data_IF_392336750203
#
_entry.id   IF_392336750203
#
_cell.length_a   1.000
_cell.length_b   1.000
_cell.length_c   1.000
_cell.angle_alpha   90.00
_cell.angle_beta   90.00
_cell.angle_gamma   90.00
#
_symmetry.space_group_name_H-M   'P 1'
#
loop_
_entity.id
_entity.type
_entity.pdbx_description
1 polymer ?
#
# COMPACT_ATOMS: atom_id res chain seq x y z
N UNK A 1 -19.89 -12.13 16.22
CA UNK A 1 -20.57 -13.21 15.22
C UNK A 1 -19.24 -14.01 14.49
N UNK A 2 -19.28 -14.96 15.21
CA UNK A 2 -18.17 -16.03 14.58
C UNK A 2 -18.13 -16.70 13.66
N UNK A 3 -17.40 -16.51 12.62
CA UNK A 3 -17.13 -16.93 11.08
C UNK A 3 -16.70 -17.99 11.01
N UNK A 4 -17.52 -19.06 10.39
CA UNK A 4 -17.33 -20.08 10.25
C UNK A 4 -15.93 -20.55 9.72
N UNK A 5 -15.42 -21.69 10.30
CA UNK A 5 -13.73 -21.64 9.46
C UNK A 5 -13.77 -22.00 8.39
N UNK A 6 -13.15 -21.83 7.62
CA UNK A 6 -13.13 -21.72 5.96
C UNK A 6 -13.74 -20.51 5.34
N UNK A 7 -14.34 -20.19 5.85
CA UNK A 7 -15.29 -18.86 5.00
C UNK A 7 -14.74 -17.75 4.62
N UNK A 8 -14.62 -17.29 3.89
CA UNK A 8 -14.00 -16.24 3.33
C UNK A 8 -13.62 -14.98 3.88
N UNK A 9 -14.64 -14.38 5.30
CA UNK A 9 -14.48 -14.00 6.29
C UNK A 9 -13.27 -14.23 7.27
N UNK A 10 -13.27 -15.14 7.16
CA UNK A 10 -12.32 -16.10 8.31
C UNK A 10 -11.06 -15.92 7.32
N UNK A 11 -10.73 -16.50 6.33
CA UNK A 11 -9.42 -16.82 5.85
C UNK A 11 -8.94 -15.00 5.43
N UNK A 12 -9.77 -14.33 5.30
CA UNK A 12 -8.93 -13.30 5.28
C UNK A 12 -9.09 -12.39 6.44
N UNK A 13 -9.76 -12.85 7.50
CA UNK A 13 -9.22 -11.89 8.98
C UNK A 13 -7.48 -12.28 9.27
N UNK A 14 -7.52 -14.02 8.94
CA UNK A 14 -6.39 -14.77 9.12
C UNK A 14 -5.29 -13.90 8.56
N UNK A 15 -5.32 -13.59 7.06
CA UNK A 15 -4.41 -13.02 6.18
C UNK A 15 -3.88 -11.66 6.71
N UNK A 16 -5.18 -10.65 7.23
CA UNK A 16 -4.57 -9.74 7.89
C UNK A 16 -4.18 -9.53 8.91
N UNK A 17 -4.33 -10.89 10.15
CA UNK A 17 -3.68 -10.76 10.80
C UNK A 17 -2.03 -10.95 10.81
N UNK A 18 -1.72 -12.36 9.44
CA UNK A 18 -0.36 -12.29 8.89
C UNK A 18 0.50 -11.28 8.23
N UNK A 19 -0.72 -10.20 8.02
CA UNK A 19 0.09 -8.61 7.53
C UNK A 19 0.98 -8.10 8.75
N UNK A 20 -0.08 -8.14 9.55
CA UNK A 20 0.20 -7.29 11.27
C UNK A 20 0.95 -8.09 11.83
N UNK A 21 1.20 -9.67 11.47
CA UNK A 21 2.04 -10.14 12.42
C UNK A 21 3.81 -9.95 11.86
N UNK A 22 3.63 -10.18 10.13
CA UNK A 22 4.99 -9.59 9.00
C UNK A 22 5.14 -7.88 9.30
N UNK A 23 4.42 -7.38 9.61
CA UNK A 23 5.15 -5.74 9.77
C UNK A 23 5.87 -5.42 10.80
N UNK A 24 5.60 -6.78 12.02
CA UNK A 24 6.54 -6.31 12.90
C UNK A 24 7.77 -7.17 13.31
N UNK A 25 8.09 -8.15 11.79
CA UNK A 25 9.57 -8.45 12.10
C UNK A 25 10.51 -7.69 11.25
N UNK A 26 10.99 -6.83 11.19
CA UNK A 26 11.87 -5.84 10.60
C UNK A 26 13.22 -6.90 10.52
N UNK A 27 13.45 -7.98 10.71
CA UNK A 27 14.63 -8.77 10.12
C UNK A 27 14.59 -10.03 9.41
N UNK A 28 15.01 -9.88 8.27
CA UNK A 28 15.24 -11.06 7.36
C UNK A 28 15.57 -12.47 8.11
N UNK A 29 14.71 -13.61 8.55
CA UNK A 29 14.99 -14.51 8.82
C UNK A 29 14.98 -14.65 10.41
N UNK A 30 13.97 -13.68 10.92
CA UNK A 30 13.79 -14.23 12.33
C UNK A 30 12.43 -14.33 12.33
N UNK A 31 11.59 -15.15 13.32
CA UNK A 31 10.21 -15.58 13.34
C UNK A 31 9.41 -14.58 13.59
N UNK A 32 8.01 -14.31 12.70
CA UNK A 32 7.14 -13.16 12.75
C UNK A 32 7.03 -13.28 14.24
N UNK A 33 7.07 -11.89 14.61
CA UNK A 33 6.53 -11.67 16.44
C UNK A 33 5.41 -10.33 15.66
N UNK A 34 4.57 -10.01 16.81
CA UNK A 34 3.62 -9.03 16.76
C UNK A 34 5.23 -7.61 17.25
N UNK A 35 4.34 -6.47 16.66
CA UNK A 35 5.25 -4.82 16.13
C UNK A 35 5.47 -4.74 18.29
N UNK A 36 6.44 -4.81 18.00
CA UNK A 36 6.93 -4.14 19.43
C UNK A 36 6.26 -3.14 20.19
N UNK A 37 6.02 -2.59 21.65
CA UNK A 37 5.46 -1.55 22.17
C UNK A 37 6.03 -0.33 21.40
N UNK A 38 7.64 -0.23 21.32
CA UNK A 38 8.23 0.51 20.71
C UNK A 38 7.96 0.94 19.06
N UNK A 39 7.78 -0.10 18.64
CA UNK A 39 7.39 0.29 16.68
C UNK A 39 5.77 0.97 16.73
N UNK A 40 4.51 0.17 17.86
CA UNK A 40 3.43 0.71 18.09
C UNK A 40 3.54 2.36 18.24
N UNK A 41 4.67 2.93 19.16
CA UNK A 41 4.40 3.77 19.45
C UNK A 41 5.21 4.82 18.44
N UNK A 42 6.07 4.69 17.76
CA UNK A 42 6.44 5.10 16.58
C UNK A 42 5.49 5.27 15.58
N UNK A 43 5.10 4.32 15.57
CA UNK A 43 3.88 4.74 14.08
C UNK A 43 3.09 5.53 14.88
N UNK A 44 1.91 5.51 15.47
CA UNK A 44 1.39 6.11 16.39
C UNK A 44 2.42 7.60 16.01
N UNK A 45 3.34 8.26 16.71
CA UNK A 45 3.80 9.30 16.66
C UNK A 45 3.66 9.50 15.09
N UNK A 46 4.32 9.19 14.19
CA UNK A 46 4.37 9.70 13.24
C UNK A 46 3.16 9.70 12.29
N UNK A 47 1.92 8.83 13.10
CA UNK A 47 0.39 9.23 12.23
C UNK A 47 -0.12 10.26 13.15
N UNK A 48 0.34 10.60 13.89
CA UNK A 48 0.03 12.20 14.54
C UNK A 48 0.75 13.20 13.97
N UNK A 49 1.72 13.50 14.01
CA UNK A 49 2.51 13.72 13.09
C UNK A 49 1.71 14.21 11.71
N UNK A 50 1.57 13.22 10.97
CA UNK A 50 0.79 13.25 9.61
C UNK A 50 -0.57 14.21 9.77
N UNK A 51 -1.42 13.70 10.77
CA UNK A 51 -2.17 14.82 11.22
C UNK A 51 -1.75 15.93 11.41
N UNK A 52 -0.92 16.59 12.31
CA UNK A 52 -0.56 17.75 12.38
C UNK A 52 -0.40 18.76 10.74
N UNK A 53 0.81 18.09 10.21
CA UNK A 53 0.99 18.38 8.90
C UNK A 53 -0.13 18.54 7.82
N UNK A 54 -1.33 17.34 8.30
CA UNK A 54 -2.10 17.63 6.89
C UNK A 54 -3.22 18.75 7.18
N UNK A 55 -3.58 18.86 8.98
CA UNK A 55 -4.54 19.80 9.28
C UNK A 55 -3.64 21.15 8.97
N UNK A 56 -2.23 21.16 9.00
CA UNK A 56 -2.09 22.66 8.76
C UNK A 56 -1.85 23.09 7.31
N UNK A 57 -1.48 21.85 6.30
CA UNK A 57 -1.52 22.38 4.94
C UNK A 57 -2.73 22.41 4.09
N UNK A 58 -4.42 21.96 4.99
CA UNK A 58 -5.66 22.05 4.83
C UNK A 58 -6.15 23.10 4.67
N UNK A 59 -5.58 23.78 6.10
CA UNK A 59 -6.10 24.91 6.59
C UNK A 59 -5.25 26.42 5.41
N UNK A 60 -4.47 25.62 5.15
CA UNK A 60 -3.75 26.75 4.47
C UNK A 60 -4.25 27.17 2.72
N UNK A 61 -5.25 26.51 2.45
CA UNK A 61 -5.67 26.03 0.45
C UNK A 61 -7.50 26.19 1.35
N UNK A 62 -8.00 26.59 2.26
CA UNK A 62 -9.38 26.49 2.54
C UNK A 62 -9.90 27.85 1.84
N UNK A 63 -9.17 28.83 1.33
CA UNK A 63 -9.53 29.71 0.19
C UNK A 63 -9.30 29.13 -1.16
N UNK A 64 -8.58 28.18 -1.49
CA UNK A 64 -8.74 27.69 -3.05
C UNK A 64 -9.78 27.45 -3.35
N UNK A 65 -10.71 27.29 -4.62
CA UNK A 65 -11.33 27.11 -5.59
C UNK A 65 -11.13 25.66 -6.13
N UNK A 66 -11.65 24.62 -5.38
CA UNK A 66 -11.10 23.33 -5.29
C UNK A 66 -12.16 22.73 -6.92
N UNK A 67 -12.92 23.61 -7.64
CA UNK A 67 -13.69 23.59 -8.80
C UNK A 67 -13.02 24.23 -10.10
N UNK A 68 -11.71 24.15 -9.43
CA UNK A 68 -10.90 25.09 -10.37
C UNK A 68 -10.18 24.01 -11.78
N UNK A 69 -10.71 24.14 -13.47
CA UNK A 69 -9.93 22.71 -13.64
C UNK A 69 -8.50 22.51 -13.66
N UNK A 70 -7.29 23.64 -13.44
CA UNK A 70 -6.49 23.34 -12.93
C UNK A 70 -5.88 22.31 -12.23
N UNK A 71 -6.84 23.00 -10.98
CA UNK A 71 -6.60 21.92 -9.56
C UNK A 71 -6.69 20.02 -9.51
N UNK A 72 -8.48 20.35 -10.65
CA UNK A 72 -8.42 18.95 -10.63
C UNK A 72 -7.55 18.37 -11.74
N UNK A 73 -6.58 18.82 -13.15
CA UNK A 73 -5.97 18.23 -13.58
C UNK A 73 -4.54 17.51 -12.51
N UNK A 74 -4.31 18.32 -12.00
CA UNK A 74 -2.97 18.31 -10.92
C UNK A 74 -3.50 17.18 -10.37
N UNK A 75 -4.49 17.37 -9.73
CA UNK A 75 -5.12 16.41 -8.56
C UNK A 75 -5.40 14.91 -8.96
N UNK A 76 -5.46 15.22 -9.89
CA UNK A 76 -6.00 13.78 -11.35
C UNK A 76 -4.53 13.05 -11.71
N UNK A 77 -3.77 14.10 -12.33
CA UNK A 77 -2.25 13.68 -12.50
C UNK A 77 -1.55 12.83 -11.42
N UNK A 78 -2.04 13.60 -9.89
CA UNK A 78 -0.98 12.84 -8.71
C UNK A 78 -1.89 11.67 -8.41
N UNK A 79 -2.99 11.01 -8.30
CA UNK A 79 -3.72 10.20 -8.24
C UNK A 79 -3.18 8.93 -9.08
N UNK A 80 -3.30 9.86 -10.74
CA UNK A 80 -2.39 8.85 -11.97
C UNK A 80 -1.15 8.67 -11.45
N UNK A 81 -0.17 9.04 -10.74
CA UNK A 81 1.14 9.14 -10.50
C UNK A 81 1.27 8.44 -9.15
N UNK A 82 -0.31 8.16 -8.26
CA UNK A 82 -0.12 7.63 -6.78
C UNK A 82 -0.47 5.61 -7.51
N UNK A 83 -1.59 5.75 -8.37
CA UNK A 83 -1.73 4.32 -9.26
C UNK A 83 -0.94 3.77 -9.72
N UNK A 84 -0.21 4.18 -10.46
CA UNK A 84 1.33 3.76 -11.45
C UNK A 84 2.40 3.05 -9.68
N UNK A 85 2.45 4.04 -8.82
CA UNK A 85 3.11 3.07 -7.86
C UNK A 85 2.27 2.06 -7.14
N UNK A 86 1.22 2.12 -7.30
CA UNK A 86 0.42 1.06 -6.46
C UNK A 86 0.24 -0.29 -6.85
N UNK A 87 0.29 0.13 -8.45
CA UNK A 87 0.36 -1.24 -9.34
C UNK A 87 1.78 -2.01 -9.37
N UNK A 88 2.20 -0.75 -9.29
CA UNK A 88 4.13 -1.84 -9.07
C UNK A 88 3.81 -2.92 -7.80
N UNK A 89 3.69 -1.72 -6.36
CA UNK A 89 3.93 -2.88 -5.48
C UNK A 89 2.77 -3.60 -5.48
N UNK A 90 1.50 -3.36 -6.31
CA UNK A 90 0.62 -4.39 -5.71
C UNK A 90 1.14 -5.81 -6.77
N UNK A 91 1.86 -5.55 -7.93
CA UNK A 91 2.17 -6.58 -8.42
C UNK A 91 3.43 -7.69 -7.65
N UNK A 92 4.21 -6.60 -6.99
CA UNK A 92 4.62 -7.58 -6.10
C UNK A 92 3.89 -8.36 -5.40
N UNK A 93 3.24 -7.92 -4.33
CA UNK A 93 2.50 -8.53 -3.62
C UNK A 93 1.85 -9.60 -4.38
N UNK A 94 1.28 -9.66 -5.39
CA UNK A 94 0.59 -10.72 -6.14
C UNK A 94 1.49 -11.90 -6.44
N UNK A 95 2.58 -11.82 -6.92
CA UNK A 95 3.10 -12.49 -7.09
C UNK A 95 4.16 -13.36 -5.32
N UNK A 96 4.54 -12.63 -4.46
CA UNK A 96 4.16 -12.95 -3.28
C UNK A 96 3.52 -13.89 -2.88
N UNK A 97 2.12 -13.42 -2.77
CA UNK A 97 0.92 -13.93 -2.12
C UNK A 97 0.64 -15.55 -3.09
N UNK A 98 0.93 -15.24 -4.22
CA UNK A 98 0.55 -16.52 -5.29
C UNK A 98 1.51 -17.75 -5.48
N UNK A 99 3.13 -17.42 -5.55
CA UNK A 99 3.87 -18.12 -5.95
C UNK A 99 4.64 -18.15 -5.04
N UNK A 100 5.51 -17.38 -4.23
CA UNK A 100 6.56 -17.38 -3.02
C UNK A 100 6.26 -17.85 -1.45
N UNK A 101 4.97 -17.48 -1.32
CA UNK A 101 4.60 -18.25 0.42
C UNK A 101 4.52 -19.58 0.32
N UNK A 102 4.98 -20.63 -0.35
CA UNK A 102 4.28 -21.79 -0.62
C UNK A 102 3.50 -22.59 0.28
N UNK A 103 2.30 -21.80 0.49
CA UNK A 103 1.31 -22.23 1.35
C UNK A 103 -0.05 -23.01 0.33
N UNK A 104 0.22 -22.36 -1.21
CA UNK A 104 -0.46 -22.12 -1.92
C UNK A 104 -1.20 -24.07 -2.46
N UNK A 105 0.06 -24.73 -2.77
CA UNK A 105 -0.18 -26.66 -2.73
C UNK A 105 -0.83 -26.86 -1.85
N UNK A 106 -0.35 -26.87 -0.39
CA UNK A 106 -1.16 -26.98 0.95
C UNK A 106 -2.67 -26.61 0.71
N UNK A 107 -3.12 -25.51 0.85
CA UNK A 107 -4.27 -24.99 0.85
C UNK A 107 -5.21 -25.33 -0.43
N UNK A 108 -4.52 -25.64 -1.49
CA UNK A 108 -5.42 -26.40 -2.96
C UNK A 108 -5.75 -27.75 -2.16
N UNK A 109 -4.44 -28.96 -2.09
CA UNK A 109 -5.18 -30.22 -1.15
C UNK A 109 -5.75 -29.84 0.13
N UNK A 110 -6.34 -28.80 0.92
CA UNK A 110 -7.28 -29.00 1.92
C UNK A 110 -8.83 -28.61 1.27
N UNK A 111 -9.34 -28.69 2.22
CA UNK A 111 -11.08 -29.62 1.81
C UNK A 111 -11.45 -27.96 1.63
N UNK A 112 -10.56 -26.73 1.36
CA UNK A 112 -11.17 -25.42 0.83
C UNK A 112 -11.62 -25.30 -0.48
N UNK A 113 -12.57 -24.96 -0.72
CA UNK A 113 -13.06 -24.03 -2.50
C UNK A 113 -11.75 -23.29 -3.19
N UNK A 114 -11.07 -23.32 -4.06
CA UNK A 114 -10.64 -22.56 -4.73
C UNK A 114 -10.63 -21.23 -4.98
N UNK A 115 -11.94 -21.28 -5.32
CA UNK A 115 -12.45 -19.75 -5.69
C UNK A 115 -12.16 -18.68 -4.18
N UNK A 116 -12.36 -19.63 -3.38
CA UNK A 116 -12.60 -18.68 -1.33
C UNK A 116 -11.17 -18.31 -1.55
N UNK A 117 -10.21 -18.96 -1.81
CA UNK A 117 -8.48 -19.24 -1.94
C UNK A 117 -7.88 -17.12 -2.67
N UNK A 118 -8.46 -17.67 -3.75
CA UNK A 118 -8.09 -16.92 -4.58
C UNK A 118 -8.84 -15.50 -4.28
N UNK A 119 -10.33 -15.57 -4.05
CA UNK A 119 -10.88 -14.48 -3.92
C UNK A 119 -10.22 -13.94 -2.50
N UNK A 120 -9.59 -14.74 -1.20
CA UNK A 120 -9.15 -14.04 0.24
C UNK A 120 -7.83 -13.02 -0.69
N UNK A 121 -6.93 -13.63 -1.33
CA UNK A 121 -5.86 -13.45 -1.91
C UNK A 121 -5.85 -11.80 -2.70
N UNK A 122 -6.82 -12.28 -3.25
CA UNK A 122 -6.79 -10.63 -3.93
C UNK A 122 -7.56 -9.70 -3.15
N UNK A 123 -8.50 -9.86 -2.21
CA UNK A 123 -8.60 -9.08 -0.85
C UNK A 123 -7.82 -8.81 0.23
N UNK A 124 -6.63 -9.39 -0.29
CA UNK A 124 -5.33 -9.53 1.04
C UNK A 124 -4.46 -8.01 0.12
N UNK A 125 -4.37 -8.29 -1.24
CA UNK A 125 -3.68 -7.54 -2.31
C UNK A 125 -4.08 -6.47 -1.93
N UNK A 126 -5.50 -5.90 -2.56
CA UNK A 126 -6.78 -4.99 -2.23
C UNK A 126 -6.15 -3.76 -1.09
N UNK A 127 -6.50 -4.93 0.27
CA UNK A 127 -5.94 -4.25 1.34
C UNK A 127 -4.83 -3.39 1.65
N UNK A 128 -4.29 -4.94 1.24
CA UNK A 128 -2.70 -4.08 1.91
C UNK A 128 -1.98 -3.45 0.76
N UNK A 129 -2.61 -3.11 -0.50
CA UNK A 129 -2.37 -1.82 -1.06
C UNK A 129 -3.35 -0.55 -0.59
N UNK A 130 -4.28 -0.85 -0.51
CA UNK A 130 -4.89 0.31 0.33
C UNK A 130 -4.47 1.04 1.28
N UNK A 131 -3.87 0.01 2.43
CA UNK A 131 -3.56 0.25 3.91
C UNK A 131 -2.56 1.65 3.84
N UNK A 132 -1.82 1.51 3.12
CA UNK A 132 -0.53 2.43 3.26
C UNK A 132 -1.15 3.70 2.22
N UNK A 133 -2.06 3.85 1.20
CA UNK A 133 -2.45 5.30 0.98
C UNK A 133 -3.30 5.46 2.20
N UNK A 134 -4.51 4.80 2.77
CA UNK A 134 -5.16 5.33 3.98
C UNK A 134 -4.00 5.67 4.73
N UNK A 135 -3.23 5.49 4.93
CA UNK A 135 -2.27 5.51 6.72
C UNK A 135 -1.94 6.88 5.81
N UNK A 136 -1.25 7.47 4.97
CA UNK A 136 -0.69 8.88 4.81
C UNK A 136 -1.95 10.07 4.20
N UNK A 137 -3.26 9.41 3.58
CA UNK A 137 -3.53 9.86 2.92
C UNK A 137 -5.06 10.24 3.80
N UNK A 138 -5.85 9.22 4.71
CA UNK A 138 -6.50 9.53 5.84
C UNK A 138 -6.58 10.74 6.35
N UNK A 139 -5.43 11.08 7.36
CA UNK A 139 -5.06 12.42 8.06
C UNK A 139 -5.77 13.93 7.12
N UNK A 140 -5.81 13.53 5.87
CA UNK A 140 -6.13 14.84 5.05
C UNK A 140 -7.73 15.08 4.77
N UNK A 141 -7.97 13.70 4.95
CA UNK A 141 -9.72 13.48 4.80
C UNK A 141 -10.20 13.65 6.28
N UNK A 142 -9.64 13.72 7.51
CA UNK A 142 -10.10 14.30 8.75
C UNK A 142 -10.04 15.77 8.78
N UNK A 143 -8.58 15.75 8.19
CA UNK A 143 -8.64 17.51 8.66
C UNK A 143 -9.36 18.04 7.94
N UNK A 144 -9.98 17.81 6.64
CA UNK A 144 -11.12 18.71 5.94
C UNK A 144 -12.03 18.63 6.22
N UNK A 145 -12.73 17.56 6.82
CA UNK A 145 -13.85 16.94 7.59
C UNK A 145 -13.71 17.76 8.89
N UNK A 146 -12.65 18.20 9.30
CA UNK A 146 -12.61 19.36 10.90
C UNK A 146 -12.62 20.67 10.10
N UNK A 147 -12.37 21.10 9.33
CA UNK A 147 -12.18 22.21 8.63
C UNK A 147 -14.24 22.35 8.15
N UNK A 148 -14.84 21.85 8.06
CA UNK A 148 -16.47 21.34 7.17
C UNK A 148 -16.50 21.15 6.10
N UNK A 149 -15.55 20.79 5.61
CA UNK A 149 -15.58 20.39 4.18
C UNK A 149 -15.86 18.63 4.06
N UNK A 150 -16.66 18.27 4.12
CA UNK A 150 -16.94 16.94 4.01
C UNK A 150 -16.58 16.74 2.91
N UNK A 151 -16.72 17.10 1.19
CA UNK A 151 -16.45 16.15 0.42
C UNK A 151 -14.45 15.48 0.55
N UNK A 152 -14.19 16.14 1.55
CA UNK A 152 -12.57 15.20 1.74
C UNK A 152 -12.36 13.72 2.20
N UNK A 153 -13.77 12.91 2.67
CA UNK A 153 -14.00 11.85 2.65
C UNK A 153 -14.22 10.80 1.41
N UNK A 154 -14.60 11.80 0.41
CA UNK A 154 -14.47 10.90 -0.72
C UNK A 154 -13.04 10.20 -0.96
N UNK A 155 -12.19 11.13 -0.04
CA UNK A 155 -10.94 9.90 -0.50
C UNK A 155 -10.68 8.56 -0.26
N UNK A 156 -12.13 7.96 1.24
CA UNK A 156 -11.88 6.64 0.94
C UNK A 156 -12.22 5.70 0.11
N UNK A 157 -13.72 5.97 -0.65
CA UNK A 157 -14.37 5.08 -1.50
C UNK A 157 -13.28 5.46 -2.38
N UNK A 158 -12.80 6.32 -2.73
CA UNK A 158 -12.05 6.75 -4.17
C UNK A 158 -10.53 5.21 -4.19
N UNK A 159 -9.59 5.38 -2.87
CA UNK A 159 -8.95 5.00 -2.97
C UNK A 159 -9.62 3.82 -2.66
N UNK A 160 -9.68 3.14 -2.19
CA UNK A 160 -10.75 1.67 -1.65
C UNK A 160 -10.54 0.95 -3.38
N UNK A 161 -11.56 1.82 -4.36
CA UNK A 161 -12.27 1.43 -5.38
C UNK A 161 -10.95 1.60 -6.45
N UNK A 162 -9.71 2.09 -6.15
CA UNK A 162 -8.67 2.39 -6.86
C UNK A 162 -7.97 0.67 -6.60
N UNK A 163 -7.53 1.08 -5.10
CA UNK A 163 -6.79 -0.38 -5.07
C UNK A 163 -7.33 -1.70 -5.37
N UNK A 164 -9.02 -1.89 -5.24
CA UNK A 164 -9.11 -3.13 -5.98
C UNK A 164 -9.17 -3.35 -7.12
N UNK A 165 -9.39 -1.86 -8.73
CA UNK A 165 -8.93 -2.28 -9.54
C UNK A 165 -7.49 -2.31 -10.00
N UNK A 166 -6.90 -1.62 -9.63
CA UNK A 166 -5.48 -2.01 -9.05
C UNK A 166 -4.55 -3.24 -8.69
N UNK A 167 -5.45 -4.02 -7.83
CA UNK A 167 -5.03 -5.65 -7.90
C UNK A 167 -6.08 -6.18 -8.41
N UNK A 168 -6.97 -6.54 -8.68
CA UNK A 168 -7.32 -6.96 -10.11
C UNK A 168 -6.60 -6.70 -11.25
N UNK A 169 -6.13 -6.15 -11.90
CA UNK A 169 -4.82 -5.59 -12.77
C UNK A 169 -3.61 -6.59 -12.68
N UNK A 170 -3.19 -6.05 -11.33
CA UNK A 170 -2.00 -6.68 -10.81
C UNK A 170 -2.17 -8.50 -10.86
N UNK A 171 -3.53 -8.95 -10.27
CA UNK A 171 -3.15 -10.38 -10.44
C UNK A 171 -3.33 -10.87 -11.69
N UNK A 172 -4.47 -10.30 -12.68
CA UNK A 172 -3.95 -10.69 -13.91
C UNK A 172 -2.86 -10.33 -14.80
N UNK A 173 -2.22 -9.68 -14.83
CA UNK A 173 -0.97 -9.24 -15.20
C UNK A 173 0.10 -10.51 -14.66
N UNK A 174 -0.22 -10.50 -13.32
CA UNK A 174 0.75 -11.73 -12.79
C UNK A 174 0.57 -13.07 -12.94
N UNK A 175 -1.33 -13.46 -13.28
CA UNK A 175 -1.50 -14.83 -13.59
C UNK A 175 -1.06 -15.19 -15.25
N UNK A 176 -1.07 -14.01 -16.01
CA UNK A 176 -0.82 -13.81 -17.94
C UNK A 176 0.43 -14.29 -17.82
N UNK A 177 1.41 -13.51 -17.02
CA UNK A 177 2.89 -13.58 -17.28
C UNK A 177 3.37 -14.62 -16.84
N UNK A 178 2.66 -15.70 -15.91
CA UNK A 178 3.06 -17.01 -15.19
C UNK A 178 2.29 -17.55 -16.33
N UNK A 179 1.34 -17.52 -16.85
CA UNK A 179 0.87 -18.37 -18.03
C UNK A 179 1.76 -18.16 -19.53
N UNK A 180 2.56 -16.81 -19.90
CA UNK A 180 3.28 -16.79 -20.84
C UNK A 180 4.80 -17.45 -20.91
N UNK A 181 5.82 -17.06 -19.65
CA UNK A 181 6.73 -17.48 -19.12
C UNK A 181 7.15 -18.58 -17.89
N UNK A 182 5.94 -18.82 -17.51
CA UNK A 182 5.95 -19.86 -16.68
C UNK A 182 6.69 -18.80 -15.40
N UNK A 183 5.96 -20.18 -13.93
CA UNK A 183 6.49 -19.41 -12.34
C UNK A 183 7.38 -19.42 -12.09
N UNK A 184 8.47 -19.93 -12.37
CA UNK A 184 10.13 -19.77 -12.27
C UNK A 184 10.63 -18.24 -12.40
N UNK A 185 10.23 -18.23 -14.03
CA UNK A 185 10.72 -16.98 -14.40
C UNK A 185 10.05 -15.75 -13.98
N UNK A 186 8.22 -15.47 -13.59
CA UNK A 186 7.90 -14.75 -13.19
C UNK A 186 8.12 -14.41 -11.50
N UNK A 187 8.86 -14.80 -11.14
CA UNK A 187 9.25 -15.19 -10.00
C UNK A 187 10.97 -14.05 -9.64
N UNK A 188 11.27 -14.69 -10.69
CA UNK A 188 12.67 -13.37 -11.31
C UNK A 188 12.17 -11.94 -11.79
N UNK A 189 11.09 -11.92 -12.56
CA UNK A 189 10.68 -10.70 -12.84
C UNK A 189 10.45 -9.52 -12.29
N UNK A 190 9.50 -10.63 -11.05
CA UNK A 190 8.92 -9.82 -9.98
C UNK A 190 10.31 -9.47 -9.18
N UNK A 191 11.44 -9.98 -8.97
CA UNK A 191 12.33 -9.39 -7.47
C UNK A 191 13.19 -8.39 -8.60
N UNK A 192 13.32 -8.98 -9.93
CA UNK A 192 13.97 -7.73 -10.77
C UNK A 192 12.85 -6.22 -10.64
N UNK A 193 11.96 -6.33 -10.92
CA UNK A 193 10.77 -5.62 -10.84
C UNK A 193 11.12 -4.51 -9.37
N UNK A 194 11.05 -5.50 -8.58
CA UNK A 194 11.05 -4.72 -7.05
C UNK A 194 12.40 -4.58 -6.85
N UNK A 195 13.75 -5.00 -7.10
CA UNK A 195 15.00 -4.08 -7.20
C UNK A 195 15.19 -3.07 -7.77
N UNK A 196 14.49 -2.89 -8.78
CA UNK A 196 14.29 -1.64 -9.15
C UNK A 196 13.92 -0.39 -8.70
N UNK A 197 12.10 -0.94 -8.26
CA UNK A 197 11.65 0.26 -7.48
C UNK A 197 12.90 0.19 -5.99
N UNK A 198 12.91 -0.52 -5.58
CA UNK A 198 14.25 -0.15 -4.60
C UNK A 198 15.47 0.77 -4.50
N UNK A 199 15.81 0.70 -5.77
CA UNK A 199 17.07 0.93 -6.25
C UNK A 199 16.51 2.39 -7.06
N UNK A 200 15.61 3.03 -7.29
CA UNK A 200 14.95 3.95 -7.86
C UNK A 200 14.76 5.15 -6.54
N UNK A 201 14.10 4.57 -5.40
CA UNK A 201 13.56 4.57 -3.64
C UNK A 201 14.89 5.47 -3.28
N UNK A 202 16.56 4.59 -3.27
CA UNK A 202 17.51 4.86 -2.94
C UNK A 202 17.87 5.96 -3.46
N UNK A 203 17.75 5.58 -4.87
CA UNK A 203 18.36 6.96 -5.60
C UNK A 203 17.89 8.52 -5.16
N UNK A 204 16.24 8.39 -5.42
CA UNK A 204 15.45 9.73 -4.68
C UNK A 204 16.25 9.98 -3.51
N UNK A 205 16.08 9.24 -2.37
CA UNK A 205 16.83 9.55 -1.17
C UNK A 205 18.02 9.84 -1.01
N UNK A 206 18.71 9.66 -1.99
CA UNK A 206 20.38 10.03 -1.79
C UNK A 206 20.07 11.82 -2.60
N UNK A 207 19.24 12.10 -3.56
CA UNK A 207 19.65 13.42 -4.11
C UNK A 207 18.94 14.29 -3.36
N UNK A 208 17.64 13.82 -2.38
CA UNK A 208 17.07 14.25 -1.80
C UNK A 208 18.35 14.97 -0.08
N UNK A 209 18.80 13.81 0.17
CA UNK A 209 20.07 14.23 1.11
C UNK A 209 21.39 14.82 0.34
N UNK A 210 21.40 14.62 -1.03
CA UNK A 210 22.12 15.75 -1.23
C UNK A 210 22.18 16.98 -1.64
N UNK A 211 20.82 17.58 -2.24
CA UNK A 211 20.21 18.64 -1.87
C UNK A 211 20.39 19.67 -0.78
N UNK A 212 19.51 18.43 0.12
CA UNK A 212 19.82 19.18 1.38
C UNK A 212 21.29 19.50 2.06
N UNK A 213 21.82 18.54 2.39
CA UNK A 213 23.76 19.50 2.82
C UNK A 213 24.13 20.22 1.78
N UNK A 214 23.87 20.76 0.65
CA UNK A 214 24.27 21.85 -0.47
C UNK A 214 23.61 22.91 -0.02
N UNK A 215 22.12 22.99 0.67
CA UNK A 215 21.86 24.18 1.41
C UNK A 215 22.21 24.70 2.70
N UNK A 216 22.62 23.73 3.39
CA UNK A 216 23.95 24.42 4.53
C UNK A 216 25.39 24.83 3.94
N UNK A 217 25.82 24.70 2.85
CA UNK A 217 27.50 25.04 2.63
C UNK A 217 26.89 26.49 2.14
N UNK A 218 26.13 27.01 1.75
CA UNK A 218 25.29 28.12 0.58
C UNK A 218 25.01 28.94 2.24
N UNK A 219 24.30 28.25 3.01
CA UNK A 219 23.87 29.11 4.61
C UNK A 219 24.91 29.94 5.03
N UNK A 220 26.10 29.19 5.07
CA UNK A 220 27.35 29.33 6.25
C UNK A 220 28.22 29.61 5.31
N UNK A 221 27.75 30.23 3.81
CA UNK A 221 29.11 31.30 3.69
C UNK A 221 28.36 32.45 2.64
#
# INVERSE_FOLDING_TARGET
>A
MSMQPGSIGWLFRHEVLLLWFSAGSGKPGKTSRRPGMAGLVTLGLVWLALHALAFFVVSRIDGIDMRDPRILVALTALLFGCMTFMLSSSLKSSVLVLFERGDLDLLLSSPLPSRSIFTVRLCTVAAGSAALYLFFLAPFAHAGALLGHLRWLALYPVLLGMSTVVACAAMLMTLGLVRLIGARRTRIVAQVIGALAGAMIFILSQLFAQSSGGMEVRAAA
#
